data_IF_257404237863
#
_entry.id   IF_257404237863
#
_cell.length_a   1.000
_cell.length_b   1.000
_cell.length_c   1.000
_cell.angle_alpha   90.00
_cell.angle_beta   90.00
_cell.angle_gamma   90.00
#
_symmetry.space_group_name_H-M   'P 1'
#
loop_
_entity.id
_entity.type
_entity.pdbx_description
1 polymer ?
#
# COMPACT_ATOMS: atom_id res chain seq x y z
N UNK A 1 12.72 17.85 21.84
CA UNK A 1 12.83 16.29 22.03
C UNK A 1 12.22 15.56 20.72
N UNK A 2 13.53 14.89 20.68
CA UNK A 2 13.82 13.66 19.72
C UNK A 2 13.23 12.26 19.84
N UNK A 3 11.67 12.26 19.27
CA UNK A 3 11.31 11.15 19.73
C UNK A 3 11.62 9.94 19.22
N UNK A 4 11.64 9.83 18.30
CA UNK A 4 12.57 8.82 17.44
C UNK A 4 13.85 8.20 17.71
N UNK A 5 14.49 8.51 18.63
CA UNK A 5 15.74 8.85 19.48
C UNK A 5 15.59 7.90 20.98
N UNK A 6 14.03 8.22 21.85
CA UNK A 6 13.87 7.89 22.69
C UNK A 6 12.94 6.27 22.61
N UNK A 7 12.55 5.98 21.09
CA UNK A 7 11.57 4.41 21.42
C UNK A 7 11.67 4.25 19.84
N UNK A 8 11.80 2.94 19.78
CA UNK A 8 11.42 2.07 18.55
C UNK A 8 9.79 2.19 18.51
N UNK A 9 8.86 3.71 17.79
CA UNK A 9 8.02 3.58 17.33
C UNK A 9 7.23 3.08 15.87
N UNK A 10 8.91 2.92 15.17
CA UNK A 10 7.98 2.09 13.52
C UNK A 10 8.56 0.63 13.42
N UNK A 11 7.50 0.24 13.31
CA UNK A 11 7.42 -1.78 13.39
C UNK A 11 8.12 -1.50 11.32
N UNK A 12 8.08 -3.22 11.52
CA UNK A 12 8.05 -3.66 10.39
C UNK A 12 9.10 -3.04 8.94
N UNK A 13 10.36 -2.43 9.77
CA UNK A 13 11.54 -1.61 8.76
C UNK A 13 11.47 -0.28 8.61
N UNK A 14 9.89 0.21 9.20
CA UNK A 14 9.39 1.80 8.74
C UNK A 14 10.90 2.22 9.66
N UNK A 15 11.37 3.66 8.72
CA UNK A 15 12.15 4.50 9.66
C UNK A 15 11.19 5.97 10.17
N UNK A 16 11.53 6.16 11.37
CA UNK A 16 10.91 7.25 12.22
C UNK A 16 11.57 8.40 11.72
N UNK A 17 11.12 9.59 11.19
CA UNK A 17 11.21 10.91 11.70
C UNK A 17 10.39 11.62 12.33
N UNK A 18 10.85 12.84 13.27
CA UNK A 18 10.68 13.74 14.02
C UNK A 18 10.13 14.61 13.02
N UNK A 19 8.61 15.05 13.69
CA UNK A 19 7.47 16.03 12.81
C UNK A 19 7.14 16.74 13.55
N UNK A 20 7.45 18.31 13.85
CA UNK A 20 6.55 19.38 14.38
C UNK A 20 6.15 18.93 15.83
N UNK A 21 6.96 18.37 16.67
CA UNK A 21 6.90 17.73 18.07
C UNK A 21 6.07 16.62 18.54
N UNK A 22 5.63 15.61 17.56
CA UNK A 22 5.84 14.44 17.10
C UNK A 22 6.37 13.48 16.81
N UNK A 23 6.18 12.13 15.67
CA UNK A 23 6.73 11.60 15.12
C UNK A 23 5.87 11.24 13.89
N UNK A 24 6.47 10.63 12.93
CA UNK A 24 6.28 10.30 11.82
C UNK A 24 6.84 8.65 11.33
N UNK A 25 6.23 7.62 10.88
CA UNK A 25 6.97 6.81 10.16
C UNK A 25 6.72 6.77 9.09
N UNK A 26 7.88 6.56 8.44
CA UNK A 26 7.97 6.20 6.55
C UNK A 26 7.78 4.69 6.96
N UNK A 27 6.31 3.93 5.85
CA UNK A 27 6.59 3.09 5.85
C UNK A 27 7.37 1.99 5.08
N UNK A 28 8.22 0.79 5.44
CA UNK A 28 7.65 0.16 4.27
C UNK A 28 7.03 -0.37 3.21
N UNK A 29 7.27 -1.03 2.25
CA UNK A 29 6.24 -1.05 1.11
C UNK A 29 5.85 -2.79 1.67
N UNK A 30 4.21 -2.61 1.42
CA UNK A 30 3.37 -3.78 2.03
C UNK A 30 2.78 -3.11 3.51
N UNK A 31 3.32 -2.16 4.11
CA UNK A 31 3.02 -1.61 5.44
C UNK A 31 2.38 -0.40 5.29
N UNK A 32 1.22 0.15 6.39
CA UNK A 32 0.94 1.10 6.77
C UNK A 32 0.44 1.24 8.07
N UNK A 33 -0.37 2.56 8.60
CA UNK A 33 -0.85 2.87 9.93
C UNK A 33 0.63 3.71 10.49
N UNK A 34 0.01 4.29 11.59
CA UNK A 34 1.17 5.37 12.33
C UNK A 34 2.38 4.54 12.53
N UNK A 35 2.16 3.77 12.88
CA UNK A 35 3.69 2.88 13.23
C UNK A 35 3.90 1.79 12.01
N UNK A 36 3.27 1.65 11.20
CA UNK A 36 3.78 0.40 9.94
C UNK A 36 3.15 -1.03 10.45
N UNK A 37 2.31 -1.06 11.43
CA UNK A 37 1.65 -2.08 12.45
C UNK A 37 0.97 -2.69 11.24
N UNK A 38 0.44 -2.06 10.08
CA UNK A 38 -0.94 -2.47 9.34
C UNK A 38 -0.25 -3.26 8.22
N UNK A 39 -0.45 -4.57 7.42
CA UNK A 39 -0.33 -5.15 6.18
C UNK A 39 -1.07 -3.78 5.38
N UNK A 40 -0.62 -3.80 3.92
CA UNK A 40 -1.24 -3.39 3.05
C UNK A 40 -1.70 -4.45 2.62
N UNK A 41 -3.01 -5.12 2.99
CA UNK A 41 -2.95 -6.00 1.63
C UNK A 41 -4.14 -5.30 0.30
N UNK A 42 -3.60 -5.09 -0.57
CA UNK A 42 -4.41 -3.83 -1.49
C UNK A 42 -5.35 -4.85 -2.29
N UNK A 43 -4.99 -6.18 -2.08
CA UNK A 43 -6.08 -7.76 -3.08
C UNK A 43 -6.33 -8.42 -2.35
N UNK A 44 -7.03 -7.53 -0.63
CA UNK A 44 -7.75 -8.46 -0.11
C UNK A 44 -9.41 -8.18 -0.79
N UNK A 45 -9.85 -7.22 -0.98
CA UNK A 45 -10.83 -6.71 -1.92
C UNK A 45 -11.02 -6.96 -3.20
N UNK A 46 -11.34 -7.77 -4.29
CA UNK A 46 -11.33 -7.31 -5.70
C UNK A 46 -12.04 -6.08 -5.82
N UNK A 47 -12.15 -5.18 -5.28
CA UNK A 47 -13.46 -3.87 -5.43
C UNK A 47 -12.64 -2.94 -6.46
N UNK A 48 -11.59 -3.00 -6.56
CA UNK A 48 -11.15 -1.86 -7.53
C UNK A 48 -10.68 -2.61 -8.98
N UNK A 49 -10.68 -3.82 -9.14
CA UNK A 49 -10.72 -4.62 -9.90
C UNK A 49 -11.88 -4.57 -11.21
N UNK A 50 -12.24 -3.81 -12.43
CA UNK A 50 -13.60 -4.09 -12.89
C UNK A 50 -13.46 -5.73 -13.83
N UNK A 51 -14.52 -5.54 -14.67
CA UNK A 51 -15.04 -6.58 -15.24
C UNK A 51 -13.90 -7.99 -15.57
N UNK A 52 -14.29 -8.43 -14.26
CA UNK A 52 -13.61 -9.67 -14.09
C UNK A 52 -11.59 -10.07 -14.32
N UNK A 53 -11.24 -8.63 -13.55
CA UNK A 53 -9.83 -8.16 -13.57
C UNK A 53 -9.53 -9.41 -12.55
N UNK A 54 -8.47 -9.65 -12.44
CA UNK A 54 -7.46 -10.03 -11.00
C UNK A 54 -6.82 -9.44 -10.48
N UNK A 55 -7.07 -8.72 -9.19
CA UNK A 55 -5.96 -7.96 -8.38
C UNK A 55 -4.45 -8.99 -8.32
N UNK A 56 -3.65 -8.64 -8.68
CA UNK A 56 -2.41 -9.51 -8.04
C UNK A 56 -1.72 -8.56 -7.19
N UNK A 57 -0.81 -8.63 -6.23
CA UNK A 57 0.07 -7.89 -5.31
C UNK A 57 0.91 -8.18 -5.46
N UNK A 58 1.82 -7.30 -5.95
CA UNK A 58 3.30 -6.57 -6.19
C UNK A 58 4.22 -6.65 -4.59
N UNK A 59 5.46 -6.20 -4.76
CA UNK A 59 5.87 -6.66 -3.67
C UNK A 59 6.03 -5.49 -3.18
N UNK A 60 5.21 -4.13 -3.73
CA UNK A 60 5.31 -2.28 -3.52
C UNK A 60 3.96 -1.52 -4.11
N UNK A 61 2.94 -2.87 -4.72
CA UNK A 61 1.67 -2.01 -5.21
C UNK A 61 0.72 -2.89 -5.80
N UNK A 62 -0.19 -2.69 -6.17
CA UNK A 62 -1.07 -4.04 -7.09
C UNK A 62 -1.79 -3.20 -8.50
N UNK A 63 -1.61 -4.57 -9.27
CA UNK A 63 -2.01 -4.18 -10.35
C UNK A 63 -3.28 -5.38 -10.92
N UNK A 64 -3.93 -4.73 -11.23
CA UNK A 64 -5.20 -5.28 -12.08
C UNK A 64 -4.59 -6.15 -13.56
N UNK A 65 -4.68 -7.38 -13.74
CA UNK A 65 -4.54 -8.03 -14.35
C UNK A 65 -5.91 -8.27 -15.35
N UNK A 66 -6.04 -7.68 -16.76
CA UNK A 66 -7.30 -7.51 -17.29
C UNK A 66 -7.39 -8.90 -17.97
N UNK A 67 -8.45 -9.24 -18.66
CA UNK A 67 -8.93 -10.00 -19.36
C UNK A 67 -8.97 -9.61 -21.12
N UNK A 68 -8.73 -10.55 -22.42
CA UNK A 68 -8.33 -9.92 -23.37
C UNK A 68 -9.35 -8.75 -23.71
N UNK A 69 -10.59 -8.45 -23.49
CA UNK A 69 -11.18 -7.67 -24.20
C UNK A 69 -10.93 -6.10 -23.25
N UNK A 70 -10.28 -6.34 -22.07
CA UNK A 70 -10.52 -4.95 -21.35
C UNK A 70 -9.14 -4.59 -21.37
N UNK A 71 -8.97 -3.38 -20.47
CA UNK A 71 -7.69 -2.82 -20.46
C UNK A 71 -7.58 -1.41 -19.51
N UNK A 72 -7.01 -0.46 -18.86
CA UNK A 72 -6.95 0.59 -17.81
C UNK A 72 -6.06 -0.04 -16.42
N UNK A 73 -6.39 0.82 -15.58
CA UNK A 73 -5.47 0.37 -14.11
C UNK A 73 -6.48 -0.51 -13.90
N UNK A 74 -7.51 -0.58 -13.92
CA UNK A 74 -8.58 -1.04 -13.08
C UNK A 74 -9.79 -1.69 -13.75
N UNK A 75 -8.92 -2.19 -15.38
CA UNK A 75 -9.95 -3.21 -16.07
C UNK A 75 -10.98 -2.04 -16.37
N UNK A 76 -11.78 -0.86 -16.08
CA UNK A 76 -12.42 -0.65 -16.61
C UNK A 76 -12.81 -0.03 -17.88
N UNK A 77 -11.87 0.12 -18.97
CA UNK A 77 -12.11 0.03 -20.41
C UNK A 77 -12.60 -1.44 -21.22
N UNK A 78 -13.11 -0.93 -22.24
CA UNK A 78 -13.42 -1.96 -23.51
C UNK A 78 -12.46 -2.17 -24.35
N UNK A 79 -11.43 -2.95 -24.85
CA UNK A 79 -11.31 -3.36 -26.01
C UNK A 79 -12.05 -3.38 -27.17
N UNK A 80 -12.59 -2.18 -28.03
CA UNK A 80 -13.99 -2.50 -29.20
C UNK A 80 -13.05 -2.69 -29.93
#
# INVERSE_FOLDING_TARGET
ADLCSERKWCLNGGTCRNYRGNYRCHCTNGFSGMNCSDVVEVCLSNEHCHNEGVCVLLESDSLCECDDQFFGTNCELRSV
#
